data_IF_654511818940
#
_entry.id   IF_654511818940
#
_cell.length_a   1.000
_cell.length_b   1.000
_cell.length_c   1.000
_cell.angle_alpha   90.00
_cell.angle_beta   90.00
_cell.angle_gamma   90.00
#
_symmetry.space_group_name_H-M   'P 1'
#
loop_
_entity.id
_entity.type
_entity.pdbx_description
1 polymer ?
#
# COMPACT_ATOMS: atom_id res chain seq x y z
N UNK A 1 -33.67 -24.85 -22.16
CA UNK A 1 -32.08 -24.16 -21.28
C UNK A 1 -31.88 -22.24 -21.43
N UNK A 2 -32.54 -21.98 -20.44
CA UNK A 2 -32.92 -20.88 -20.49
C UNK A 2 -33.16 -20.28 -18.90
N UNK A 3 -32.24 -20.59 -18.12
CA UNK A 3 -31.55 -20.08 -17.18
C UNK A 3 -29.98 -19.45 -16.82
N UNK A 4 -29.50 -18.58 -17.23
CA UNK A 4 -29.69 -17.35 -15.89
C UNK A 4 -29.00 -16.28 -16.57
N UNK A 5 -29.62 -15.36 -17.43
CA UNK A 5 -29.07 -13.95 -17.83
C UNK A 5 -29.04 -13.45 -16.91
N UNK A 6 -29.68 -13.18 -15.49
CA UNK A 6 -29.51 -12.12 -14.48
C UNK A 6 -27.96 -12.93 -13.46
N UNK A 7 -27.68 -14.09 -13.49
CA UNK A 7 -25.83 -14.54 -12.99
C UNK A 7 -25.33 -14.04 -13.91
N UNK A 8 -25.31 -14.06 -15.46
CA UNK A 8 -24.23 -13.45 -16.38
C UNK A 8 -24.06 -12.14 -16.06
N UNK A 9 -25.37 -11.35 -16.45
CA UNK A 9 -25.42 -9.70 -15.87
C UNK A 9 -24.70 -9.69 -14.04
N UNK A 10 -24.64 -9.96 -13.42
CA UNK A 10 -23.87 -10.16 -11.71
C UNK A 10 -22.46 -10.26 -12.12
N UNK A 11 -22.08 -11.33 -12.80
CA UNK A 11 -21.17 -11.50 -13.00
C UNK A 11 -19.88 -10.66 -13.74
N UNK A 12 -20.39 -10.33 -15.27
CA UNK A 12 -19.98 -8.76 -15.68
C UNK A 12 -19.91 -7.79 -15.02
N UNK A 13 -21.01 -7.36 -14.10
CA UNK A 13 -21.15 -6.02 -13.41
C UNK A 13 -20.00 -6.23 -11.94
N UNK A 14 -19.65 -6.79 -11.74
CA UNK A 14 -18.09 -7.71 -11.05
C UNK A 14 -17.31 -7.66 -11.13
N UNK A 15 -16.90 -7.90 -12.72
CA UNK A 15 -16.08 -7.66 -13.59
C UNK A 15 -15.59 -6.23 -14.02
N UNK A 16 -16.58 -5.57 -14.19
CA UNK A 16 -16.60 -4.11 -14.46
C UNK A 16 -15.93 -3.64 -13.03
N UNK A 17 -16.70 -3.92 -12.22
CA UNK A 17 -16.27 -2.95 -10.77
C UNK A 17 -14.58 -3.63 -10.41
N UNK A 18 -14.57 -4.60 -11.22
CA UNK A 18 -12.76 -5.23 -10.57
C UNK A 18 -11.94 -4.63 -10.85
N UNK A 19 -12.06 -4.45 -12.49
CA UNK A 19 -11.45 -3.29 -13.58
C UNK A 19 -11.30 -1.53 -13.25
N UNK A 20 -12.35 -1.50 -11.95
CA UNK A 20 -12.07 -0.36 -11.06
C UNK A 20 -10.77 0.04 -10.01
N UNK A 21 -10.42 -1.33 -9.70
CA UNK A 21 -9.97 -1.78 -8.59
C UNK A 21 -8.48 -1.61 -9.03
N UNK A 22 -8.06 -2.00 -10.27
CA UNK A 22 -6.71 -1.52 -10.41
C UNK A 22 -5.89 0.10 -10.74
N UNK A 23 -5.47 -0.25 -10.01
CA UNK A 23 -4.29 1.84 -10.58
C UNK A 23 -3.59 1.78 -12.00
N UNK A 24 -3.69 2.50 -12.14
CA UNK A 24 -2.34 2.47 -13.36
C UNK A 24 -1.14 2.56 -12.83
N UNK A 25 -0.11 1.83 -13.28
CA UNK A 25 1.23 1.79 -13.48
C UNK A 25 1.97 2.97 -12.57
N UNK A 26 1.46 4.19 -12.94
CA UNK A 26 2.51 5.76 -12.52
C UNK A 26 1.99 5.61 -11.40
N UNK A 27 0.54 5.12 -10.79
CA UNK A 27 0.48 5.06 -9.44
C UNK A 27 2.18 4.19 -8.51
N UNK A 28 2.07 2.98 -9.06
CA UNK A 28 2.74 2.03 -8.46
C UNK A 28 4.05 2.75 -8.38
N UNK A 29 4.38 2.85 -9.53
CA UNK A 29 6.55 4.13 -9.42
C UNK A 29 6.51 5.04 -8.54
N UNK A 30 5.14 5.83 -8.49
CA UNK A 30 5.37 6.58 -7.10
C UNK A 30 5.38 6.16 -6.02
N UNK A 31 4.29 5.16 -5.94
CA UNK A 31 4.06 4.51 -4.72
C UNK A 31 5.76 3.83 -4.01
N UNK A 32 6.48 3.44 -4.90
CA UNK A 32 7.65 2.73 -4.79
C UNK A 32 8.89 3.62 -4.60
N UNK A 33 8.94 4.76 -4.95
CA UNK A 33 9.76 6.11 -4.64
C UNK A 33 9.30 6.52 -3.08
N UNK A 34 8.07 6.77 -2.85
CA UNK A 34 7.82 6.50 -1.48
C UNK A 34 7.76 6.01 -0.65
N UNK A 35 8.09 4.63 -0.85
CA UNK A 35 8.45 3.72 0.02
C UNK A 35 9.73 3.55 0.20
N UNK A 36 10.62 3.68 -0.78
CA UNK A 36 12.04 3.97 -0.27
C UNK A 36 12.67 5.46 0.40
N UNK A 37 11.63 6.18 0.26
CA UNK A 37 12.03 7.45 0.66
C UNK A 37 11.52 7.32 2.23
N UNK A 38 10.73 6.86 2.44
CA UNK A 38 10.35 6.74 3.68
C UNK A 38 11.19 5.73 4.66
N UNK A 39 11.39 4.26 3.96
CA UNK A 39 12.02 3.50 5.02
C UNK A 39 13.48 3.84 4.20
N UNK A 40 13.92 4.83 3.88
CA UNK A 40 15.17 5.31 4.43
C UNK A 40 15.37 6.38 5.06
N UNK A 41 13.98 6.98 5.69
CA UNK A 41 14.02 7.99 6.81
C UNK A 41 15.45 7.42 8.12
N UNK A 42 15.05 7.17 8.51
CA UNK A 42 16.21 6.46 9.69
C UNK A 42 17.60 6.86 9.02
N UNK A 43 17.84 6.25 7.69
CA UNK A 43 19.37 6.42 7.04
C UNK A 43 19.53 8.12 7.01
N UNK A 44 18.63 8.73 6.38
CA UNK A 44 18.44 10.09 5.70
C UNK A 44 19.01 10.95 7.04
N UNK A 45 18.43 11.04 8.38
CA UNK A 45 18.24 11.34 9.73
C UNK A 45 19.75 11.14 9.99
N UNK A 46 20.26 10.02 10.10
CA UNK A 46 21.35 9.87 10.67
C UNK A 46 22.54 10.79 9.96
N UNK A 47 22.57 11.09 8.71
CA UNK A 47 23.78 12.41 7.99
C UNK A 47 23.28 13.87 8.71
N UNK A 48 21.87 13.94 9.40
CA UNK A 48 21.85 14.98 9.86
C UNK A 48 21.88 15.40 11.34
N UNK A 49 22.62 16.94 11.89
CA UNK A 49 23.17 17.20 12.94
C UNK A 49 21.32 16.97 14.22
N UNK A 50 21.58 16.28 15.22
CA UNK A 50 20.87 15.80 16.03
C UNK A 50 20.09 16.53 16.51
N UNK A 51 19.26 17.59 16.19
CA UNK A 51 18.35 18.36 16.13
C UNK A 51 16.66 19.05 15.50
N UNK A 52 17.49 18.62 14.39
CA UNK A 52 15.92 18.46 13.08
C UNK A 52 14.59 17.31 13.14
N UNK A 53 14.03 16.92 14.43
CA UNK A 53 12.76 16.46 14.76
C UNK A 53 11.80 16.92 13.82
N UNK A 54 11.46 18.16 13.20
CA UNK A 54 10.97 19.17 12.78
C UNK A 54 10.52 18.24 11.56
N UNK A 55 11.34 17.89 10.65
CA UNK A 55 11.72 17.48 9.08
C UNK A 55 11.60 16.26 9.21
N UNK A 56 11.24 15.23 10.06
CA UNK A 56 10.44 14.15 10.15
C UNK A 56 9.66 14.11 10.22
N UNK A 57 8.13 15.03 11.24
CA UNK A 57 6.81 15.32 11.46
C UNK A 57 6.84 15.43 9.81
N UNK A 58 7.44 16.77 9.09
CA UNK A 58 7.20 17.26 8.10
C UNK A 58 6.54 16.31 6.34
N UNK A 59 7.97 15.08 6.81
CA UNK A 59 7.94 14.47 5.83
C UNK A 59 6.84 13.24 5.88
N UNK A 60 6.08 12.79 7.37
CA UNK A 60 5.02 11.87 7.59
C UNK A 60 3.63 13.27 7.47
N UNK A 61 3.91 14.13 7.69
CA UNK A 61 2.48 15.16 7.05
C UNK A 61 2.50 15.10 5.55
N UNK A 62 3.39 15.51 4.81
CA UNK A 62 3.11 15.21 3.70
C UNK A 62 3.04 14.27 2.59
N UNK A 63 3.49 13.07 3.33
CA UNK A 63 3.06 11.34 3.28
C UNK A 63 1.23 11.73 3.29
N UNK A 64 0.79 12.34 4.46
CA UNK A 64 -0.43 11.78 4.96
C UNK A 64 -1.52 12.50 4.29
N UNK A 65 -1.12 13.98 4.09
CA UNK A 65 -1.90 14.69 3.31
C UNK A 65 -1.52 14.13 2.04
N UNK A 66 -0.48 13.76 1.26
CA UNK A 66 -0.39 13.26 -0.33
C UNK A 66 -1.99 12.05 -0.54
N UNK A 67 -1.53 11.26 0.86
CA UNK A 67 -2.60 10.40 0.86
C UNK A 67 -4.17 10.70 1.02
N UNK A 68 -3.96 11.36 1.42
CA UNK A 68 -5.70 12.44 2.08
C UNK A 68 -6.18 12.76 0.30
N UNK A 69 -5.67 13.52 -0.49
CA UNK A 69 -5.26 13.87 -1.34
C UNK A 69 -5.52 13.15 -2.68
N UNK A 70 -4.93 12.46 -2.43
CA UNK A 70 -4.95 11.19 -3.64
C UNK A 70 -6.67 10.54 -3.47
N UNK A 71 -7.00 10.16 -2.35
CA UNK A 71 -8.05 9.17 -2.22
C UNK A 71 -9.02 10.08 -2.45
N UNK A 72 -8.66 11.41 -2.26
CA UNK A 72 -9.91 12.72 -2.54
C UNK A 72 -10.15 12.40 -3.87
N UNK A 73 -9.13 12.73 -4.79
CA UNK A 73 -8.99 12.91 -6.00
C UNK A 73 -9.46 11.80 -6.71
N UNK A 74 -9.30 10.29 -6.26
CA UNK A 74 -10.10 8.98 -6.75
C UNK A 74 -11.16 9.37 -6.98
N UNK A 75 -11.99 9.12 -5.76
CA UNK A 75 -13.11 9.45 -5.04
C UNK A 75 -14.27 10.33 -6.35
N UNK A 76 -13.21 11.41 -6.43
CA UNK A 76 -14.46 12.12 -7.39
C UNK A 76 -14.10 11.80 -9.24
N UNK A 77 -13.41 11.01 -9.57
CA UNK A 77 -13.21 10.53 -10.84
C UNK A 77 -13.72 9.03 -10.94
N UNK A 78 -13.54 7.99 -9.85
CA UNK A 78 -14.11 6.89 -10.36
C UNK A 78 -15.75 7.06 -9.92
N UNK A 79 -16.58 7.75 -9.28
CA UNK A 79 -17.57 7.69 -9.29
C UNK A 79 -18.27 6.20 -8.58
N UNK A 80 -17.42 5.27 -8.65
CA UNK A 80 -17.83 3.86 -7.82
C UNK A 80 -17.29 4.01 -6.35
N UNK A 81 -17.99 3.35 -5.66
CA UNK A 81 -18.01 3.69 -4.05
C UNK A 81 -17.55 1.70 -3.55
N UNK A 82 -16.65 1.25 -3.95
CA UNK A 82 -15.93 0.47 -3.18
C UNK A 82 -16.07 0.88 -1.67
N UNK A 83 -16.58 -0.48 -0.89
CA UNK A 83 -16.12 -0.72 0.43
C UNK A 83 -14.39 0.38 1.28
N UNK A 84 -15.20 0.85 2.06
CA UNK A 84 -13.80 1.97 2.31
C UNK A 84 -12.77 1.04 3.59
N UNK A 85 -13.35 -0.45 4.26
CA UNK A 85 -12.63 -1.28 4.78
C UNK A 85 -11.55 -2.07 4.25
N UNK A 86 -10.57 -2.55 4.53
CA UNK A 86 -9.62 -3.36 3.82
C UNK A 86 -10.53 -4.92 4.87
N UNK A 87 -10.85 -4.57 6.23
CA UNK A 87 -11.88 -5.96 6.77
C UNK A 87 -12.42 -6.53 5.48
N UNK A 88 -13.53 -5.87 4.91
CA UNK A 88 -14.47 -6.32 3.97
C UNK A 88 -13.79 -6.98 2.80
N UNK A 89 -12.47 -7.20 2.85
CA UNK A 89 -11.74 -8.05 1.32
C UNK A 89 -10.76 -8.94 2.63
N UNK A 90 -11.62 -10.20 2.73
CA UNK A 90 -10.87 -11.64 3.40
C UNK A 90 -9.60 -11.62 3.32
N UNK A 91 -9.25 -12.18 1.72
CA UNK A 91 -7.87 -12.47 1.77
C UNK A 91 -7.40 -11.44 1.47
N UNK A 92 -7.45 -10.40 1.32
CA UNK A 92 -6.54 -9.11 1.06
C UNK A 92 -6.25 -8.53 1.96
N UNK A 93 -6.72 -8.98 3.77
CA UNK A 93 -6.99 -8.89 4.84
C UNK A 93 -5.62 -8.95 5.23
N UNK A 94 -5.39 -10.48 5.06
CA UNK A 94 -4.92 -11.36 5.66
C UNK A 94 -3.14 -10.67 4.90
N UNK A 95 -3.11 -10.96 4.10
CA UNK A 95 -2.02 -10.18 2.96
C UNK A 95 -1.44 -8.69 3.38
N UNK A 96 -2.09 -7.84 3.51
CA UNK A 96 -2.43 -6.75 3.80
C UNK A 96 -1.55 -6.74 5.71
N UNK A 97 -2.27 -7.59 6.16
CA UNK A 97 -1.83 -7.81 7.74
C UNK A 97 -0.14 -8.20 7.71
N UNK A 98 0.31 -9.05 6.69
CA UNK A 98 1.45 -9.43 6.58
C UNK A 98 2.18 -8.22 6.09
N UNK A 99 1.87 -7.76 4.64
CA UNK A 99 2.57 -6.19 4.85
C UNK A 99 2.89 -5.68 5.81
N UNK A 100 1.33 -4.83 6.62
CA UNK A 100 1.47 -4.78 7.57
C UNK A 100 3.31 -4.73 8.56
N UNK A 101 3.46 -6.09 8.97
CA UNK A 101 4.41 -6.59 9.99
C UNK A 101 5.77 -6.46 9.11
N UNK A 102 5.55 -6.38 7.75
CA UNK A 102 7.30 -6.82 7.17
C UNK A 102 7.35 -4.75 6.87
N UNK A 103 6.33 -4.16 6.68
CA UNK A 103 6.68 -2.36 6.53
C UNK A 103 7.20 -2.72 8.21
N UNK A 104 6.61 -2.74 9.76
CA UNK A 104 7.18 -2.26 11.05
C UNK A 104 7.90 -3.08 11.53
N UNK A 105 8.39 -3.92 10.76
CA UNK A 105 9.68 -4.85 11.55
C UNK A 105 10.70 -4.31 10.47
N UNK A 106 10.67 -3.86 9.36
CA UNK A 106 11.77 -3.32 8.45
C UNK A 106 11.99 -2.35 8.89
N UNK A 107 11.55 -1.23 9.33
CA UNK A 107 11.02 0.14 9.82
C UNK A 107 12.08 -0.02 11.33
N UNK A 108 11.75 -0.75 11.84
CA UNK A 108 12.35 -1.16 13.26
C UNK A 108 13.76 -1.80 12.77
N UNK A 109 14.05 -2.64 12.37
CA UNK A 109 15.15 -3.43 11.89
C UNK A 109 15.95 -1.86 11.57
N UNK A 110 15.65 -1.40 10.52
CA UNK A 110 16.68 -0.57 9.79
C UNK A 110 16.82 0.48 10.78
N UNK A 111 16.44 1.06 11.96
CA UNK A 111 16.47 2.32 12.99
C UNK A 111 17.62 1.44 13.84
N UNK A 112 16.91 0.14 14.06
CA UNK A 112 18.22 -0.84 14.97
C UNK A 112 19.75 -0.41 14.45
N UNK A 113 19.63 -1.16 13.26
CA UNK A 113 20.96 -0.58 12.55
C UNK A 113 21.51 0.61 12.30
N UNK A 114 20.74 1.60 12.02
CA UNK A 114 21.43 2.68 12.14
C UNK A 114 21.68 3.02 13.33
N UNK A 115 21.08 2.88 14.53
CA UNK A 115 21.60 3.09 16.06
C UNK A 115 22.86 2.39 16.57
N UNK A 116 23.12 1.17 16.35
CA UNK A 116 24.28 0.24 16.17
C UNK A 116 25.54 0.57 15.26
N UNK A 117 25.87 1.88 14.43
CA UNK A 117 26.37 2.16 13.78
C UNK A 117 26.44 1.21 12.36
N UNK A 118 26.02 0.59 12.31
CA UNK A 118 25.88 -0.36 11.31
C UNK A 118 24.76 0.78 9.48
N UNK A 119 25.09 1.77 9.15
CA UNK A 119 24.69 2.57 8.39
C UNK A 119 24.43 1.66 6.94
N UNK A 120 25.96 1.25 6.47
CA UNK A 120 26.26 0.38 5.42
C UNK A 120 24.82 -0.48 5.20
N UNK A 121 24.71 -1.36 6.09
CA UNK A 121 23.92 -2.60 5.93
C UNK A 121 22.80 -2.07 5.74
N UNK A 122 22.26 -0.80 6.61
CA UNK A 122 21.02 -0.46 6.33
C UNK A 122 20.37 -0.16 5.25
N UNK A 123 21.68 0.53 4.36
CA UNK A 123 20.86 0.77 3.18
C UNK A 123 20.80 0.03 2.45
N UNK A 124 21.65 -0.87 2.20
CA UNK A 124 20.96 -2.82 1.77
C UNK A 124 20.53 -2.66 1.86
N UNK A 125 20.00 -2.97 3.47
CA UNK A 125 18.65 -3.62 3.64
C UNK A 125 17.46 -2.61 2.98
N UNK A 126 17.33 -1.48 2.81
CA UNK A 126 16.19 -0.47 2.16
C UNK A 126 15.65 -0.99 1.05
N UNK A 127 16.62 -1.53 0.10
CA UNK A 127 16.14 -2.23 -1.08
C UNK A 127 15.01 -3.43 -0.80
N UNK A 128 15.63 -4.76 -0.13
CA UNK A 128 14.44 -5.94 0.01
C UNK A 128 13.80 -5.44 0.92
N UNK A 129 13.75 -4.42 1.67
CA UNK A 129 12.31 -4.33 2.80
C UNK A 129 11.64 -3.32 1.37
N UNK A 130 12.11 -2.26 0.93
CA UNK A 130 11.03 -1.88 -0.21
C UNK A 130 10.50 -2.51 -1.25
N UNK A 131 10.83 -3.66 -1.71
CA UNK A 131 11.01 -5.08 -2.40
C UNK A 131 9.35 -5.25 -2.00
N UNK A 132 10.08 -6.05 -0.31
CA UNK A 132 8.66 -6.66 0.11
C UNK A 132 7.63 -6.13 0.25
N UNK A 133 7.55 -4.81 0.85
CA UNK A 133 6.32 -4.23 1.03
C UNK A 133 5.76 -3.75 -0.26
N UNK A 134 6.40 -3.26 -1.60
CA UNK A 134 6.13 -3.32 -2.62
C UNK A 134 5.51 -4.54 -3.09
N UNK A 135 5.73 -6.01 -3.05
CA UNK A 135 5.35 -7.11 -3.45
C UNK A 135 3.96 -6.95 -2.49
N UNK A 136 3.83 -7.00 -1.54
CA UNK A 136 2.75 -7.48 -0.17
C UNK A 136 1.51 -6.54 -0.89
N UNK A 137 1.72 -5.19 -1.06
CA UNK A 137 0.47 -4.08 -1.88
C UNK A 137 0.15 -4.01 -2.58
N UNK A 138 0.87 -5.06 -3.90
CA UNK A 138 0.67 -5.56 -5.14
C UNK A 138 0.17 -6.53 -4.84
N UNK A 139 -0.04 -7.84 -4.45
CA UNK A 139 -0.79 -8.83 -3.52
C UNK A 139 -1.85 -8.98 -2.98
N UNK A 140 -2.04 -7.39 -1.96
CA UNK A 140 -3.21 -7.01 -1.47
C UNK A 140 -4.08 -6.57 -2.16
N UNK A 141 -3.99 -5.70 -3.46
CA UNK A 141 -4.26 -5.23 -4.39
C UNK A 141 -5.17 -6.33 -5.69
N UNK A 142 -4.26 -7.17 -5.85
CA UNK A 142 -4.90 -8.73 -6.49
C UNK A 142 -5.88 -9.19 -5.63
N UNK A 143 -5.74 -9.73 -4.79
CA UNK A 143 -6.13 -10.26 -3.69
C UNK A 143 -7.66 -9.43 -3.18
N UNK A 144 -7.55 -8.48 -3.35
CA UNK A 144 -9.01 -7.57 -3.20
C UNK A 144 -9.82 -7.38 -4.67
N UNK A 145 -9.18 -7.77 -5.81
CA UNK A 145 -9.79 -8.12 -7.16
C UNK A 145 -10.20 -9.36 -7.23
N UNK A 146 -9.64 -10.17 -6.99
CA UNK A 146 -10.12 -11.57 -6.57
C UNK A 146 -11.44 -12.00 -5.78
N UNK A 147 -11.11 -11.25 -4.61
CA UNK A 147 -12.42 -10.87 -3.66
C UNK A 147 -13.49 -10.27 -4.15
N UNK A 148 -13.71 -9.30 -4.96
CA UNK A 148 -14.55 -8.65 -5.43
C UNK A 148 -15.10 -9.63 -6.82
N UNK A 149 -14.19 -10.38 -7.79
CA UNK A 149 -14.74 -10.97 -9.07
C UNK A 149 -15.88 -12.06 -8.06
N UNK A 150 -14.96 -12.69 -6.91
CA UNK A 150 -15.17 -13.89 -6.63
C UNK A 150 -16.73 -13.59 -5.21
N UNK A 151 -17.31 -12.04 -5.29
CA UNK A 151 -18.51 -11.64 -4.63
C UNK A 151 -18.27 -12.12 -3.27
N UNK A 152 -17.09 -12.68 -2.58
CA UNK A 152 -16.72 -12.64 -0.89
C UNK A 152 -16.75 -11.65 -0.32
N UNK A 153 -16.59 -10.04 -0.84
CA UNK A 153 -16.68 -8.94 -0.13
C UNK A 153 -17.62 -8.52 1.00
N UNK A 154 -17.56 -8.66 2.14
CA UNK A 154 -18.40 -8.51 3.49
C UNK A 154 -18.52 -6.84 3.49
N UNK A 155 -20.11 -6.49 3.88
CA UNK A 155 -20.69 -5.31 3.77
C UNK A 155 -20.24 -4.80 5.51
#
# INVERSE_FOLDING_TARGET
MSGTPELDQVAAARRRLAAHAQFPRSYWVVYGVVLVLFAGVPVWLSYLPSGNWMYLQWAVAAVGIGSAVYSMVRRRRSGVYLPRRISAYPKAYKIWLAGLVITVGGFFGIQQLVQHSHRDIALYMLVPVAVAVFIAQVATRSAMRADIEAGRVTS
#
